data_IF_465252590380
#
_entry.id   IF_465252590380
#
_cell.length_a   1.000
_cell.length_b   1.000
_cell.length_c   1.000
_cell.angle_alpha   90.00
_cell.angle_beta   90.00
_cell.angle_gamma   90.00
#
_symmetry.space_group_name_H-M   'P 1'
#
loop_
_entity.id
_entity.type
_entity.pdbx_description
1 polymer ?
#
# COMPACT_ATOMS: atom_id res chain seq x y z
N UNK A 1 -20.82 -51.45 16.98
CA UNK A 1 -19.49 -49.99 17.85
C UNK A 1 -19.09 -49.21 17.16
N UNK A 2 -20.18 -48.17 17.14
CA UNK A 2 -19.54 -46.60 17.28
C UNK A 2 -19.17 -45.95 17.94
N UNK A 3 -17.68 -45.66 17.19
CA UNK A 3 -16.74 -44.69 18.25
C UNK A 3 -17.06 -43.30 17.52
N UNK A 4 -17.66 -42.65 19.04
CA UNK A 4 -17.20 -41.34 19.25
C UNK A 4 -16.83 -40.14 19.45
N UNK A 5 -16.92 -39.48 17.78
CA UNK A 5 -15.26 -38.75 17.92
C UNK A 5 -15.74 -37.33 18.64
N UNK A 6 -15.49 -37.22 19.81
CA UNK A 6 -15.12 -36.13 20.49
C UNK A 6 -14.59 -35.22 20.25
N UNK A 7 -15.06 -33.96 19.66
CA UNK A 7 -14.73 -32.75 19.06
C UNK A 7 -14.51 -31.75 20.09
N UNK A 8 -12.72 -31.60 20.46
CA UNK A 8 -12.38 -30.82 21.36
C UNK A 8 -12.26 -29.63 20.73
N UNK A 9 -12.90 -28.72 21.15
CA UNK A 9 -12.77 -27.53 20.78
C UNK A 9 -11.72 -26.40 21.72
N UNK A 10 -10.24 -26.44 21.17
CA UNK A 10 -9.49 -25.76 21.60
C UNK A 10 -9.64 -24.44 21.51
N UNK A 11 -9.83 -23.46 22.68
CA UNK A 11 -10.04 -22.05 22.72
C UNK A 11 -8.37 -21.41 22.69
N UNK A 12 -7.84 -21.18 21.92
CA UNK A 12 -6.68 -20.59 22.46
C UNK A 12 -7.11 -19.02 22.27
N UNK A 13 -6.81 -18.63 23.51
CA UNK A 13 -6.45 -16.98 23.92
C UNK A 13 -5.14 -16.86 23.52
N UNK A 14 -4.69 -16.37 22.50
CA UNK A 14 -3.58 -15.95 22.37
C UNK A 14 -3.45 -14.56 22.15
N UNK A 15 -2.69 -13.69 22.79
CA UNK A 15 -1.92 -12.59 23.10
C UNK A 15 -0.88 -12.32 22.02
N UNK A 16 -0.31 -11.83 21.06
CA UNK A 16 0.71 -11.59 20.23
C UNK A 16 1.45 -12.85 19.55
N UNK A 17 1.01 -13.06 18.73
CA UNK A 17 1.83 -14.03 17.51
C UNK A 17 1.43 -14.05 16.42
N UNK A 18 3.04 -14.09 15.51
CA UNK A 18 2.94 -13.58 14.18
C UNK A 18 1.80 -14.47 13.11
N UNK A 19 1.62 -13.92 11.94
CA UNK A 19 0.46 -14.20 10.91
C UNK A 19 0.86 -15.21 10.10
N UNK A 20 1.77 -15.73 10.45
CA UNK A 20 2.85 -17.08 9.65
C UNK A 20 2.19 -18.09 9.87
N UNK A 21 1.84 -18.69 10.77
CA UNK A 21 0.96 -20.13 11.49
C UNK A 21 -0.28 -20.44 10.84
N UNK A 22 -1.29 -19.75 10.25
CA UNK A 22 -2.26 -20.12 9.60
C UNK A 22 -2.80 -20.71 8.22
N UNK A 23 -1.66 -20.64 7.75
CA UNK A 23 -1.64 -20.86 6.03
C UNK A 23 -1.85 -22.33 5.79
N UNK A 24 -1.26 -23.27 6.93
CA UNK A 24 -0.85 -24.59 6.47
C UNK A 24 -1.45 -25.56 6.46
N UNK A 25 -2.85 -25.64 7.20
CA UNK A 25 -4.09 -26.50 7.88
C UNK A 25 -5.46 -26.66 6.85
N UNK A 26 -5.74 -25.59 5.80
CA UNK A 26 -6.83 -25.74 5.20
C UNK A 26 -6.55 -26.32 3.59
N UNK A 27 -6.90 -27.42 3.21
CA UNK A 27 -6.71 -28.03 1.79
C UNK A 27 -7.19 -26.59 1.07
N UNK A 28 -6.75 -26.71 0.25
CA UNK A 28 -6.69 -25.77 -1.25
C UNK A 28 -8.31 -25.30 -1.92
N UNK A 29 -9.31 -25.96 -1.08
CA UNK A 29 -10.60 -26.35 -2.23
C UNK A 29 -11.39 -25.42 -1.34
N UNK A 30 -11.35 -25.21 0.30
CA UNK A 30 -12.85 -24.28 0.85
C UNK A 30 -11.65 -22.96 1.01
N UNK A 31 -10.65 -22.37 1.09
CA UNK A 31 -10.57 -20.52 1.47
C UNK A 31 -11.23 -20.01 0.06
N UNK A 32 -11.96 -20.89 -1.11
CA UNK A 32 -12.47 -19.82 -1.92
C UNK A 32 -13.82 -19.88 -1.98
N UNK A 33 -14.51 -20.48 -0.56
CA UNK A 33 -15.94 -20.16 -0.54
C UNK A 33 -16.15 -19.48 0.26
N UNK A 34 -15.62 -19.51 1.15
CA UNK A 34 -15.36 -18.06 2.20
C UNK A 34 -15.43 -16.61 2.30
N UNK A 35 -14.74 -16.37 0.96
CA UNK A 35 -14.35 -15.33 0.45
C UNK A 35 -16.36 -14.00 -0.24
N UNK A 36 -16.83 -15.24 -0.70
CA UNK A 36 -18.29 -15.03 -1.52
C UNK A 36 -18.08 -14.48 -2.91
N UNK A 37 -19.05 -13.79 -3.40
CA UNK A 37 -18.95 -13.64 -4.79
C UNK A 37 -18.82 -11.98 -4.72
N UNK A 38 -18.76 -11.13 -3.65
CA UNK A 38 -18.60 -9.72 -3.29
C UNK A 38 -18.46 -9.69 -1.95
N UNK A 39 -17.42 -8.52 -1.36
CA UNK A 39 -17.33 -7.89 -0.06
C UNK A 39 -17.79 -6.84 -0.21
N UNK A 40 -18.56 -6.16 0.59
CA UNK A 40 -19.01 -4.89 1.11
C UNK A 40 -18.20 -4.50 2.28
N UNK A 41 -17.42 -2.85 2.16
CA UNK A 41 -16.79 -2.49 3.18
C UNK A 41 -18.02 -1.95 3.84
N UNK A 42 -17.99 -2.42 5.31
CA UNK A 42 -19.12 -2.29 5.75
C UNK A 42 -18.69 -2.02 7.59
N UNK A 43 -18.81 -1.03 8.32
CA UNK A 43 -18.59 -0.34 9.26
C UNK A 43 -19.54 -0.84 10.57
N UNK A 44 -18.44 -1.60 11.47
CA UNK A 44 -18.78 -1.84 12.68
C UNK A 44 -19.41 -0.97 13.58
N UNK A 45 -20.60 -1.37 14.51
CA UNK A 45 -20.94 0.11 15.54
C UNK A 45 -20.69 0.12 16.68
N UNK A 46 -19.88 -1.13 17.24
CA UNK A 46 -19.22 -1.18 18.45
C UNK A 46 -18.02 -0.49 18.41
N UNK A 47 -17.01 -0.83 16.65
CA UNK A 47 -15.77 0.02 17.20
C UNK A 47 -15.38 1.36 16.01
N UNK A 48 -16.70 1.69 15.05
CA UNK A 48 -16.31 2.55 14.39
C UNK A 48 -15.40 2.61 13.43
N UNK A 49 -15.06 1.48 13.16
CA UNK A 49 -13.98 0.71 12.27
C UNK A 49 -14.82 -0.35 11.19
N UNK A 50 -13.86 0.02 10.04
CA UNK A 50 -14.67 -0.76 8.70
C UNK A 50 -14.01 -2.46 8.59
N UNK A 51 -14.39 -3.12 7.65
CA UNK A 51 -13.75 -4.20 7.66
C UNK A 51 -14.86 -4.47 6.66
N UNK A 52 -15.22 -5.53 6.23
CA UNK A 52 -15.42 -6.30 4.56
C UNK A 52 -16.62 -7.62 5.20
N UNK A 53 -18.16 -7.21 4.74
CA UNK A 53 -18.84 -8.61 4.62
C UNK A 53 -18.87 -9.28 3.32
N UNK A 54 -18.98 -10.47 3.28
CA UNK A 54 -19.46 -11.26 2.23
C UNK A 54 -20.95 -10.98 1.95
N UNK A 55 -21.37 -12.07 1.17
CA UNK A 55 -22.65 -11.60 0.90
C UNK A 55 -23.45 -12.43 1.87
N UNK A 56 -23.11 -13.35 2.65
CA UNK A 56 -23.77 -14.06 3.48
C UNK A 56 -23.87 -13.10 5.12
N UNK A 57 -23.13 -12.02 4.96
CA UNK A 57 -23.14 -11.11 6.37
C UNK A 57 -22.53 -11.68 6.77
N UNK A 58 -21.10 -12.02 6.46
CA UNK A 58 -20.17 -12.76 7.56
C UNK A 58 -18.74 -11.66 7.26
N UNK A 59 -18.03 -11.73 8.11
CA UNK A 59 -16.75 -10.79 8.15
C UNK A 59 -15.54 -11.83 7.55
N UNK A 60 -15.16 -11.27 6.41
CA UNK A 60 -14.05 -12.01 5.69
C UNK A 60 -12.96 -11.42 6.39
N UNK A 61 -13.00 -10.06 6.34
CA UNK A 61 -11.88 -8.77 6.89
C UNK A 61 -12.41 -8.22 7.67
N UNK A 62 -11.92 -8.54 9.23
CA UNK A 62 -12.16 -7.82 10.54
C UNK A 62 -12.29 -6.48 10.47
N UNK A 63 -13.20 -5.97 11.29
CA UNK A 63 -12.90 -4.33 11.30
C UNK A 63 -11.94 -4.01 11.65
N UNK A 64 -10.97 -3.03 11.52
CA UNK A 64 -9.89 -2.22 11.38
C UNK A 64 -9.26 -1.53 10.72
N UNK A 65 -10.32 -1.01 9.64
CA UNK A 65 -9.56 0.12 9.02
C UNK A 65 -10.49 1.46 9.49
N UNK A 66 -9.90 2.58 9.30
CA UNK A 66 -10.67 3.78 10.07
C UNK A 66 -11.57 4.39 8.20
N UNK A 67 -11.48 3.65 7.05
CA UNK A 67 -12.34 3.68 5.97
C UNK A 67 -11.59 2.34 4.95
N UNK A 68 -12.89 2.11 4.03
CA UNK A 68 -12.83 1.19 3.62
C UNK A 68 -13.34 1.18 2.33
N UNK A 69 -12.89 1.51 0.76
CA UNK A 69 -13.10 1.39 -0.15
C UNK A 69 -13.94 0.09 -0.48
N UNK A 70 -15.15 -0.05 -1.59
CA UNK A 70 -15.13 -0.70 -2.24
C UNK A 70 -14.02 -1.66 -3.20
N UNK A 71 -14.46 -3.21 -3.87
CA UNK A 71 -13.29 -3.82 -4.29
C UNK A 71 -13.40 -3.30 -5.91
N UNK A 72 -12.20 -3.44 -6.53
CA UNK A 72 -12.05 -2.89 -7.88
C UNK A 72 -11.03 -3.61 -8.25
N UNK A 73 -10.98 -5.01 -9.26
CA UNK A 73 -9.73 -5.20 -10.17
C UNK A 73 -9.02 -6.49 -8.97
N UNK A 74 -10.04 -6.48 -7.94
CA UNK A 74 -9.31 -7.24 -7.12
C UNK A 74 -8.18 -6.44 -5.85
N UNK A 75 -8.67 -5.54 -5.90
CA UNK A 75 -8.31 -4.24 -5.08
C UNK A 75 -9.15 -3.06 -4.32
N UNK A 76 -8.62 -2.93 -3.10
CA UNK A 76 -9.03 -2.27 -2.24
C UNK A 76 -8.77 -0.91 -1.51
N UNK A 77 -8.77 -0.02 -1.85
CA UNK A 77 -8.40 1.28 -0.90
C UNK A 77 -9.20 1.09 0.58
N UNK A 78 -7.76 1.06 1.23
CA UNK A 78 -8.34 1.52 3.33
C UNK A 78 -7.27 2.11 3.43
N UNK A 79 -7.68 2.86 5.01
CA UNK A 79 -6.59 3.30 5.88
C UNK A 79 -6.85 3.11 7.02
N UNK A 80 -5.46 2.67 8.04
CA UNK A 80 -5.10 2.21 9.12
C UNK A 80 -4.25 3.27 9.48
N UNK A 81 -4.68 3.88 10.73
CA UNK A 81 -4.21 4.97 11.45
C UNK A 81 -4.13 6.35 10.43
N UNK A 82 -3.26 6.87 10.39
CA UNK A 82 -3.33 8.00 9.47
C UNK A 82 -2.95 7.79 7.96
N UNK A 83 -2.48 6.34 7.36
CA UNK A 83 -1.98 6.19 6.26
C UNK A 83 -3.21 5.38 5.40
N UNK A 84 -3.16 5.77 4.35
CA UNK A 84 -3.83 4.73 3.15
C UNK A 84 -2.96 3.94 2.77
N UNK A 85 -4.00 2.70 2.10
CA UNK A 85 -3.05 1.66 1.86
C UNK A 85 -3.44 0.67 0.65
N UNK A 86 -3.68 -0.41 0.02
CA UNK A 86 -4.17 -1.00 -1.17
C UNK A 86 -3.88 -2.56 -0.38
N UNK A 87 -5.43 -3.41 -0.22
CA UNK A 87 -5.50 -4.44 0.05
C UNK A 87 -6.13 -6.19 -0.97
N UNK A 88 -5.56 -6.72 -1.22
CA UNK A 88 -6.82 -8.06 -2.05
C UNK A 88 -7.63 -7.97 -0.99
N UNK A 89 -8.94 -9.14 -1.85
CA UNK A 89 -9.57 -9.65 -1.16
C UNK A 89 -9.55 -10.42 0.05
N UNK A 90 -8.51 -11.13 0.44
CA UNK A 90 -8.01 -11.89 1.85
C UNK A 90 -7.19 -11.01 2.62
N UNK A 91 -7.19 -9.55 2.38
CA UNK A 91 -7.03 -8.55 3.65
C UNK A 91 -5.77 -8.36 3.40
N UNK A 92 -4.93 -9.17 2.89
CA UNK A 92 -3.32 -9.04 2.34
C UNK A 92 -2.92 -7.71 1.36
N UNK A 93 -1.91 -7.06 1.96
CA UNK A 93 -1.43 -5.63 2.11
C UNK A 93 -0.65 -6.08 0.49
N UNK A 94 -1.44 -5.28 -0.80
CA UNK A 94 -0.82 -5.19 -1.97
C UNK A 94 0.02 -3.80 -1.84
N UNK A 95 -0.10 -2.68 -1.42
CA UNK A 95 0.26 -1.67 -1.17
C UNK A 95 0.48 -1.09 0.26
N UNK A 96 1.18 -1.09 0.78
CA UNK A 96 1.13 -0.44 2.75
C UNK A 96 0.61 0.50 2.91
N UNK A 97 -0.04 0.63 4.23
CA UNK A 97 -0.53 1.95 4.79
C UNK A 97 0.47 2.95 4.30
N UNK A 98 0.84 4.04 3.39
CA UNK A 98 2.33 4.56 3.25
C UNK A 98 2.12 6.01 2.98
N UNK A 99 0.36 6.14 2.35
CA UNK A 99 0.23 7.56 1.74
C UNK A 99 -0.57 7.95 2.64
N UNK A 100 -0.25 9.50 3.23
CA UNK A 100 -1.41 10.16 3.66
C UNK A 100 -2.38 10.82 2.79
N UNK A 101 -2.03 10.88 1.65
CA UNK A 101 -3.55 11.45 0.70
C UNK A 101 -4.11 10.56 0.35
N UNK A 102 -5.36 9.76 -0.01
CA UNK A 102 -5.95 9.15 -0.70
C UNK A 102 -5.98 9.01 -2.44
N UNK A 103 -5.32 10.14 -2.76
CA UNK A 103 -4.90 10.70 -4.67
C UNK A 103 -4.17 9.78 -4.84
N UNK A 104 -2.83 9.61 -3.47
CA UNK A 104 -1.44 9.08 -3.76
C UNK A 104 -1.74 7.82 -4.40
N UNK A 105 -2.77 7.47 -3.12
CA UNK A 105 -2.88 5.62 -3.10
C UNK A 105 -3.74 5.57 -4.65
N UNK A 106 -4.61 6.31 -5.03
CA UNK A 106 -5.26 6.05 -6.20
C UNK A 106 -4.22 6.17 -7.15
N UNK A 107 -3.11 6.99 -7.72
CA UNK A 107 -2.44 6.87 -7.89
C UNK A 107 -1.49 5.59 -8.06
N UNK A 108 -1.09 5.17 -7.18
CA UNK A 108 -0.52 3.66 -7.18
C UNK A 108 -1.50 2.36 -7.73
N UNK A 109 -2.68 2.63 -7.18
CA UNK A 109 -4.11 1.59 -7.87
C UNK A 109 -4.17 1.73 -9.55
N UNK A 110 -3.90 3.13 -9.79
CA UNK A 110 -3.80 3.02 -11.75
C UNK A 110 -3.03 2.30 -11.91
N UNK A 111 -1.13 2.93 -11.06
CA UNK A 111 -0.07 2.37 -11.85
C UNK A 111 -0.25 0.46 -11.99
N UNK A 112 -0.87 0.12 -10.90
CA UNK A 112 -1.00 -1.36 -10.53
C UNK A 112 -1.71 -1.74 -11.80
N UNK A 113 -3.18 -1.13 -12.16
CA UNK A 113 -3.93 -1.76 -13.17
C UNK A 113 -3.22 -1.52 -14.63
N UNK A 114 -2.37 -0.99 -14.86
CA UNK A 114 -1.56 -0.84 -15.76
C UNK A 114 -0.44 -1.66 -16.45
N UNK A 115 -0.22 -2.51 -15.39
CA UNK A 115 0.64 -3.58 -15.49
C UNK A 115 2.02 -3.28 -15.05
N UNK A 116 2.10 -2.15 -14.56
CA UNK A 116 3.24 -1.25 -14.85
C UNK A 116 4.11 -1.89 -13.36
N UNK A 117 3.49 -3.16 -12.29
CA UNK A 117 3.94 -3.42 -11.24
C UNK A 117 4.47 -4.53 -11.50
N UNK A 118 5.70 -4.77 -12.14
CA UNK A 118 6.49 -5.56 -12.31
C UNK A 118 7.93 -5.28 -11.57
N UNK A 119 8.20 -4.49 -10.63
CA UNK A 119 9.70 -5.23 -9.78
C UNK A 119 10.49 -3.61 -9.84
N UNK A 120 9.92 -2.38 -10.09
CA UNK A 120 10.17 -1.15 -9.45
C UNK A 120 9.60 0.36 -9.50
N UNK A 121 8.28 -0.24 -9.18
CA UNK A 121 7.55 1.15 -8.91
C UNK A 121 7.88 1.48 -7.28
N UNK A 122 8.75 2.47 -7.19
CA UNK A 122 8.65 3.49 -5.95
C UNK A 122 7.76 4.67 -5.78
N UNK A 123 6.74 5.09 -4.77
CA UNK A 123 6.38 5.63 -4.76
C UNK A 123 6.89 7.06 -3.43
N UNK A 124 6.67 8.18 -3.78
CA UNK A 124 7.35 9.45 -2.52
C UNK A 124 6.27 9.45 -1.41
N UNK A 125 7.41 9.06 -0.55
CA UNK A 125 6.57 9.39 0.87
C UNK A 125 6.87 9.97 2.53
N UNK A 126 6.09 10.84 2.54
CA UNK A 126 6.47 11.60 4.21
C UNK A 126 6.81 10.33 4.96
N UNK A 127 8.07 10.55 5.85
CA UNK A 127 8.82 10.16 7.10
C UNK A 127 8.52 11.44 8.37
N UNK A 128 6.93 10.37 8.99
CA UNK A 128 6.57 11.70 9.90
C UNK A 128 7.88 11.82 11.27
N UNK A 129 8.66 11.43 10.92
CA UNK A 129 9.51 11.39 12.23
C UNK A 129 10.96 12.31 12.10
N UNK A 130 11.26 12.66 10.56
CA UNK A 130 12.50 13.49 10.30
C UNK A 130 11.56 14.44 9.62
N UNK A 131 10.10 14.59 8.76
CA UNK A 131 9.31 15.41 7.84
C UNK A 131 10.16 15.49 6.62
N UNK A 132 10.83 14.43 5.97
CA UNK A 132 11.65 14.21 5.29
C UNK A 132 10.66 13.09 3.87
N UNK A 133 11.15 13.06 2.51
CA UNK A 133 10.45 12.72 1.87
C UNK A 133 11.98 11.36 1.58
N UNK A 134 11.35 10.52 1.17
CA UNK A 134 12.15 9.04 0.69
C UNK A 134 10.93 8.34 -0.37
N UNK A 135 11.37 7.40 -0.73
CA UNK A 135 10.51 6.52 -1.84
C UNK A 135 10.51 5.14 -1.20
N UNK A 136 8.98 4.56 -1.07
CA UNK A 136 9.07 3.14 -0.74
C UNK A 136 8.61 2.54 -1.93
N UNK A 137 8.70 0.72 -1.69
CA UNK A 137 8.71 0.12 -2.49
C UNK A 137 7.44 -0.44 -2.19
N UNK A 138 6.35 -1.31 -3.02
CA UNK A 138 5.05 -1.57 -3.01
C UNK A 138 5.16 -2.34 -1.48
N UNK A 139 6.19 -2.80 -0.79
CA UNK A 139 5.84 -3.27 0.57
C UNK A 139 6.11 -2.00 1.83
N UNK A 140 5.97 -1.19 1.21
CA UNK A 140 6.46 -0.09 2.63
C UNK A 140 7.56 0.12 3.13
N UNK A 141 8.41 -0.72 2.35
CA UNK A 141 10.31 -0.55 2.54
C UNK A 141 10.88 0.63 1.79
N UNK A 142 11.55 1.81 2.62
CA UNK A 142 12.21 2.73 2.18
C UNK A 142 13.21 2.02 0.62
N UNK A 143 13.42 2.32 -0.53
CA UNK A 143 14.10 1.94 -1.35
C UNK A 143 14.86 3.32 -1.72
N UNK A 144 14.82 4.28 -1.31
CA UNK A 144 15.49 5.83 -1.30
C UNK A 144 14.83 6.14 0.13
N UNK A 145 15.89 6.14 0.87
CA UNK A 145 15.50 6.51 2.48
C UNK A 145 15.17 8.07 2.49
N UNK A 146 14.51 8.76 3.92
CA UNK A 146 14.27 10.35 3.71
C UNK A 146 15.08 10.64 3.80
N UNK A 147 15.44 11.95 2.54
CA UNK A 147 16.19 12.55 2.30
C UNK A 147 15.87 14.15 2.15
N UNK A 148 14.85 14.50 1.17
CA UNK A 148 14.61 15.48 0.42
C UNK A 148 13.16 16.01 1.29
N UNK A 149 13.84 17.16 1.09
CA UNK A 149 12.67 18.30 1.43
C UNK A 149 11.22 18.17 0.90
N UNK A 150 11.23 18.11 -0.55
CA UNK A 150 9.89 17.51 -1.32
C UNK A 150 10.31 16.67 -2.99
N UNK A 151 9.24 16.50 -3.40
CA UNK A 151 9.29 15.80 -4.34
C UNK A 151 7.95 14.91 -5.12
N UNK A 152 8.60 15.18 -5.99
CA UNK A 152 7.47 13.76 -6.85
C UNK A 152 7.72 12.47 -7.55
N UNK A 153 6.49 11.29 -7.67
CA UNK A 153 7.17 10.14 -7.77
C UNK A 153 7.55 9.91 -9.22
N UNK A 154 8.21 9.61 -9.34
CA UNK A 154 8.92 8.63 -10.55
C UNK A 154 8.00 8.66 -11.84
N UNK A 155 8.55 9.53 -13.01
CA UNK A 155 7.45 9.27 -14.08
C UNK A 155 8.05 7.88 -14.74
N UNK A 156 6.99 7.76 -15.84
CA UNK A 156 7.54 6.35 -16.91
C UNK A 156 9.13 6.08 -17.53
N UNK A 157 9.68 7.15 -17.23
CA UNK A 157 11.01 6.90 -17.95
C UNK A 157 11.83 6.96 -16.57
N UNK A 158 11.45 6.79 -15.71
CA UNK A 158 12.28 6.53 -14.20
C UNK A 158 13.02 7.51 -14.06
N UNK A 159 12.06 9.06 -13.85
CA UNK A 159 12.95 10.15 -13.30
C UNK A 159 12.25 10.63 -12.21
N UNK A 160 12.25 10.85 -11.18
CA UNK A 160 11.53 12.10 -10.40
C UNK A 160 12.84 13.11 -10.03
N UNK A 161 11.80 14.16 -9.75
CA UNK A 161 11.96 15.57 -9.31
C UNK A 161 12.21 15.66 -8.09
N UNK A 162 13.07 16.17 -7.19
CA UNK A 162 13.41 16.51 -5.67
C UNK A 162 13.76 17.38 -5.49
N UNK A 163 13.66 17.94 -4.28
CA UNK A 163 14.29 19.12 -4.16
C UNK A 163 15.11 19.07 -2.06
N UNK A 164 16.38 19.57 -2.63
CA UNK A 164 17.24 19.21 -1.75
C UNK A 164 16.92 19.89 0.04
N UNK A 165 17.44 19.56 0.97
CA UNK A 165 17.07 20.26 2.03
C UNK A 165 18.05 21.72 2.21
N UNK A 166 17.65 22.63 1.83
CA UNK A 166 17.94 24.13 2.28
C UNK A 166 18.73 24.39 0.59
N UNK A 167 18.18 23.29 -0.37
CA UNK A 167 18.84 23.74 -1.68
C UNK A 167 18.02 24.17 -2.41
N UNK A 168 18.43 23.42 -3.87
CA UNK A 168 17.27 24.08 -4.77
C UNK A 168 16.63 22.36 -5.35
N UNK A 169 15.63 22.31 -6.60
CA UNK A 169 15.29 21.26 -7.37
C UNK A 169 16.40 20.49 -8.29
N UNK A 170 16.19 19.71 -8.50
CA UNK A 170 17.04 18.60 -9.35
C UNK A 170 16.37 17.15 -9.80
N UNK A 171 16.63 16.51 -10.54
CA UNK A 171 16.24 15.03 -11.05
C UNK A 171 17.04 13.95 -10.76
N UNK A 172 16.83 12.87 -10.32
CA UNK A 172 17.26 11.59 -9.83
C UNK A 172 16.59 10.51 -10.83
N UNK A 173 17.71 9.53 -10.75
CA UNK A 173 17.00 8.47 -11.08
C UNK A 173 16.66 7.30 -9.85
N UNK A 174 15.75 6.24 -11.07
CA UNK A 174 15.62 5.09 -9.24
C UNK A 174 16.59 4.67 -8.84
N UNK A 175 18.17 4.89 -8.96
CA UNK A 175 19.26 4.53 -8.51
C UNK A 175 19.77 5.76 -7.40
N UNK A 176 18.78 6.71 -7.56
CA UNK A 176 18.87 7.67 -6.58
C UNK A 176 20.19 8.54 -7.09
N UNK A 177 20.29 8.57 -8.30
CA UNK A 177 21.94 8.95 -8.80
C UNK A 177 21.19 10.25 -9.75
N UNK A 178 21.88 11.95 -9.88
CA UNK A 178 21.59 13.14 -10.19
C UNK A 178 21.57 12.80 -11.45
N UNK A 179 20.79 13.01 -12.13
CA UNK A 179 20.68 12.94 -13.61
C UNK A 179 20.98 14.50 -14.06
N UNK A 180 20.10 15.21 -13.27
CA UNK A 180 20.31 17.37 -13.01
C UNK A 180 20.28 17.43 -11.70
N UNK A 181 21.64 18.14 -11.83
CA UNK A 181 21.84 18.36 -10.16
C UNK A 181 21.03 19.19 -9.52
N UNK A 182 20.47 19.69 -8.13
CA UNK A 182 19.70 20.34 -7.70
C UNK A 182 19.90 21.69 -7.62
N UNK A 183 20.09 22.49 -8.73
CA UNK A 183 20.74 23.83 -8.98
C UNK A 183 18.84 24.56 -9.44
N UNK A 184 18.08 24.63 -9.02
CA UNK A 184 16.62 25.22 -9.73
C UNK A 184 15.80 25.51 -8.47
N UNK A 185 15.78 26.90 -8.42
CA UNK A 185 15.00 27.49 -8.06
C UNK A 185 13.11 26.61 -7.79
N UNK A 186 12.71 26.18 -9.00
CA UNK A 186 11.29 25.32 -9.05
C UNK A 186 11.49 23.89 -9.83
N UNK A 187 10.54 23.24 -9.03
CA UNK A 187 10.34 22.01 -10.08
C UNK A 187 9.89 21.91 -11.43
N UNK A 188 9.25 23.13 -11.73
CA UNK A 188 9.26 23.48 -13.21
C UNK A 188 10.26 23.64 -14.44
N UNK A 189 10.94 24.28 -13.52
CA UNK A 189 12.57 24.58 -14.31
C UNK A 189 13.68 23.01 -14.50
N UNK A 190 13.47 22.50 -13.40
CA UNK A 190 13.88 20.60 -13.34
C UNK A 190 13.52 20.28 -13.99
N UNK A 191 12.04 20.06 -14.21
CA UNK A 191 11.02 19.84 -15.26
C UNK A 191 11.40 19.84 -17.28
N UNK A 192 11.17 20.70 -16.92
CA UNK A 192 11.56 21.81 -18.34
C UNK A 192 13.28 21.79 -18.94
N UNK A 193 14.05 21.42 -18.11
CA UNK A 193 15.50 20.81 -18.15
C UNK A 193 15.56 19.23 -18.75
N UNK A 194 14.63 18.79 -17.89
CA UNK A 194 14.47 17.02 -18.37
C UNK A 194 14.10 17.28 -19.06
N UNK A 195 13.09 17.33 -19.93
CA UNK A 195 12.51 17.27 -21.16
C UNK A 195 13.28 18.22 -22.46
N UNK A 196 14.21 18.30 -22.16
CA UNK A 196 15.24 19.38 -23.12
C UNK A 196 16.29 17.99 -23.42
N UNK A 197 16.87 17.03 -22.37
CA UNK A 197 18.02 16.44 -21.92
C UNK A 197 17.22 14.48 -22.80
N UNK A 198 15.71 14.65 -22.95
CA UNK A 198 14.94 13.77 -23.91
C UNK A 198 14.46 13.39 -25.26
N UNK A 199 15.20 14.98 -25.94
CA UNK A 199 15.30 15.31 -27.20
C UNK A 199 16.44 14.69 -27.89
#
# INVERSE_FOLDING_TARGET
MMKRITLLLVVCFVSACSPLLYSSYLPFGDKVQLVGKSLTPTEDRATGLYGYLNDLGIWVITPQFKYAGSFSDGMARVKKGSYYGVINPLGQWIVQPVFASSLDCDGAIRSIRKGRMVGIEMWIAEDPATERYGFLNHFGAWQIEPQYENGYNFDDDGFAIVKVVGGGWGVIDRSNKWVIQPNFESPMDARSSLSRLKR
#
